data_IF_511014922801
#
_entry.id   IF_511014922801
#
_cell.length_a   1.000
_cell.length_b   1.000
_cell.length_c   1.000
_cell.angle_alpha   90.00
_cell.angle_beta   90.00
_cell.angle_gamma   90.00
#
_symmetry.space_group_name_H-M   'P 1'
#
loop_
_entity.id
_entity.type
_entity.pdbx_description
1 polymer ?
#
# COMPACT_ATOMS: atom_id res chain seq x y z
N UNK A 1 -11.78 -27.87 -6.58
CA UNK A 1 -11.84 -27.13 -6.18
C UNK A 1 -13.32 -27.06 -5.01
N UNK A 2 -14.77 -27.84 -5.39
CA UNK A 2 -15.50 -28.13 -5.10
C UNK A 2 -15.56 -28.99 -3.15
N UNK A 3 -14.36 -29.85 -3.24
CA UNK A 3 -14.57 -30.06 -1.74
C UNK A 3 -13.69 -29.08 -0.98
N UNK A 4 -12.94 -28.06 -1.36
CA UNK A 4 -12.61 -27.41 -0.55
C UNK A 4 -13.29 -26.45 -0.27
N UNK A 5 -14.00 -25.96 -1.62
CA UNK A 5 -15.29 -25.11 -0.81
C UNK A 5 -16.04 -25.28 0.09
N UNK A 6 -16.57 -26.46 -0.27
CA UNK A 6 -17.40 -27.68 0.95
C UNK A 6 -16.68 -27.19 2.59
N UNK A 7 -15.51 -27.19 2.96
CA UNK A 7 -14.56 -27.48 3.91
C UNK A 7 -14.39 -26.82 4.79
N UNK A 8 -14.00 -24.76 3.08
CA UNK A 8 -14.35 -23.83 4.25
C UNK A 8 -15.90 -23.26 4.57
N UNK A 9 -16.83 -23.59 3.96
CA UNK A 9 -18.62 -23.67 4.27
C UNK A 9 -18.65 -23.87 5.71
N UNK A 10 -18.05 -25.38 5.95
CA UNK A 10 -18.03 -26.31 7.11
C UNK A 10 -17.47 -25.52 8.67
N UNK A 11 -15.98 -24.59 8.49
CA UNK A 11 -15.51 -24.39 9.52
C UNK A 11 -15.58 -22.73 9.19
N UNK A 12 -16.09 -21.97 8.49
CA UNK A 12 -16.19 -20.63 8.65
C UNK A 12 -18.36 -20.02 7.95
N UNK A 13 -18.20 -18.70 8.67
CA UNK A 13 -19.40 -18.15 7.95
C UNK A 13 -19.17 -17.69 6.84
N UNK A 14 -20.23 -17.41 6.21
CA UNK A 14 -20.07 -16.80 4.83
C UNK A 14 -19.35 -15.14 5.05
N UNK A 15 -19.51 -14.64 6.34
CA UNK A 15 -19.53 -13.28 6.30
C UNK A 15 -17.23 -13.08 6.58
N UNK A 16 -17.19 -14.34 7.61
CA UNK A 16 -15.87 -14.99 7.08
C UNK A 16 -14.79 -14.72 5.94
N UNK A 17 -15.69 -15.93 5.43
CA UNK A 17 -15.00 -15.90 4.08
C UNK A 17 -15.16 -14.83 3.30
N UNK A 18 -15.87 -13.85 3.26
CA UNK A 18 -15.96 -12.73 2.57
C UNK A 18 -15.08 -12.13 3.11
N UNK A 19 -14.80 -11.58 4.45
CA UNK A 19 -13.55 -11.06 5.29
C UNK A 19 -12.65 -11.23 4.92
N UNK A 20 -11.67 -12.08 4.75
CA UNK A 20 -10.71 -13.50 4.41
C UNK A 20 -10.63 -12.49 3.02
N UNK A 21 -11.60 -12.99 2.23
CA UNK A 21 -11.31 -12.82 0.37
C UNK A 21 -11.11 -11.66 0.23
N UNK A 22 -11.74 -10.44 0.82
CA UNK A 22 -12.03 -8.88 0.50
C UNK A 22 -10.53 -8.57 1.12
N UNK A 23 -9.68 -8.88 2.04
CA UNK A 23 -8.52 -8.74 2.63
C UNK A 23 -7.36 -9.22 2.55
N UNK A 24 -7.37 -10.21 1.24
CA UNK A 24 -5.94 -11.30 0.89
C UNK A 24 -5.55 -10.90 -0.66
N UNK A 25 -7.14 -10.15 -1.27
CA UNK A 25 -6.87 -10.18 -2.90
C UNK A 25 -6.33 -8.36 -3.10
N UNK A 26 -5.69 -8.72 -4.39
CA UNK A 26 -5.44 -7.09 -5.22
C UNK A 26 -6.60 -6.29 -5.33
N UNK A 27 -6.21 -5.04 -5.10
CA UNK A 27 -7.06 -4.45 -5.46
C UNK A 27 -6.60 -3.19 -6.71
N UNK A 28 -5.18 -3.60 -7.07
CA UNK A 28 -4.85 -2.62 -8.47
C UNK A 28 -3.83 -1.48 -7.95
N UNK A 29 -2.74 -1.02 -7.94
CA UNK A 29 -2.18 0.36 -7.84
C UNK A 29 -1.16 0.05 -6.02
N UNK A 30 -1.01 -1.28 -6.03
CA UNK A 30 -0.50 -2.07 -5.08
C UNK A 30 -1.12 -2.27 -4.08
N UNK A 31 -2.45 -1.76 -3.94
CA UNK A 31 -3.27 -1.85 -2.91
C UNK A 31 -3.61 -3.64 -2.94
N UNK A 32 -3.14 -3.88 -1.44
CA UNK A 32 -3.56 -5.80 -1.17
C UNK A 32 -4.76 -5.10 0.16
N UNK A 33 -5.72 -6.18 0.16
CA UNK A 33 -6.81 -5.96 0.97
C UNK A 33 -7.49 -4.84 0.44
N UNK A 34 -8.53 -4.28 1.39
CA UNK A 34 -9.89 -3.58 1.40
C UNK A 34 -9.57 -2.32 1.86
N UNK A 35 -8.81 -1.79 2.88
CA UNK A 35 -8.07 -1.11 3.50
C UNK A 35 -7.11 -0.22 3.25
N UNK A 36 -5.94 -1.01 2.56
CA UNK A 36 -5.04 -0.27 1.91
C UNK A 36 -5.49 0.20 0.40
N UNK A 37 -6.52 -0.54 -0.36
CA UNK A 37 -7.68 0.06 -1.50
C UNK A 37 -8.00 1.09 -0.91
N UNK A 38 -9.19 1.20 0.14
CA UNK A 38 -9.80 2.48 0.35
C UNK A 38 -8.71 3.84 0.70
N UNK A 39 -7.47 3.49 1.37
CA UNK A 39 -6.62 4.43 1.70
C UNK A 39 -6.03 4.82 0.27
N UNK A 40 -5.80 4.25 -0.89
CA UNK A 40 -5.09 4.28 -2.37
C UNK A 40 -5.95 5.17 -2.74
N UNK A 41 -7.16 4.79 -3.01
CA UNK A 41 -7.90 5.54 -4.22
C UNK A 41 -9.16 6.51 -3.48
N UNK A 42 -9.03 6.38 -2.15
CA UNK A 42 -10.09 7.57 -1.65
C UNK A 42 -9.75 8.05 0.06
N UNK A 43 -8.10 7.77 0.23
CA UNK A 43 -7.35 8.73 1.55
C UNK A 43 -8.29 8.05 2.80
N UNK A 44 -8.95 7.30 2.58
CA UNK A 44 -10.62 6.99 3.54
C UNK A 44 -9.96 5.66 4.34
N UNK A 45 -10.43 5.55 5.87
CA UNK A 45 -10.57 4.37 6.40
C UNK A 45 -11.28 3.62 5.55
N UNK A 46 -11.72 2.17 5.76
CA UNK A 46 -12.94 1.33 5.22
C UNK A 46 -14.36 1.82 5.64
N UNK A 47 -14.80 1.96 7.16
CA UNK A 47 -15.46 2.09 7.88
C UNK A 47 -16.52 4.14 7.55
N UNK A 48 -15.14 5.08 7.06
CA UNK A 48 -15.37 6.17 6.41
C UNK A 48 -15.68 5.78 4.75
N UNK A 49 -16.35 5.12 4.30
CA UNK A 49 -16.49 5.02 2.55
C UNK A 49 -17.77 5.03 2.81
N UNK A 50 -18.15 6.36 2.05
CA UNK A 50 -19.62 5.97 0.74
C UNK A 50 -20.08 5.17 0.27
N UNK A 51 -21.49 4.61 0.10
CA UNK A 51 -21.83 3.76 -0.98
C UNK A 51 -21.34 3.56 -2.85
N UNK A 52 -21.17 4.92 -2.97
CA UNK A 52 -20.77 5.52 -4.24
C UNK A 52 -19.14 5.32 -3.86
N UNK A 53 -18.25 4.46 -3.13
CA UNK A 53 -17.02 4.57 -2.90
C UNK A 53 -16.79 3.36 -2.82
N UNK A 54 -17.79 2.68 -2.10
CA UNK A 54 -17.78 0.88 -1.98
C UNK A 54 -17.93 0.17 -3.00
N UNK A 55 -18.74 1.09 -4.36
CA UNK A 55 -19.43 -0.01 -4.92
C UNK A 55 -18.47 0.31 -6.06
N UNK A 56 -17.91 1.67 -5.96
CA UNK A 56 -16.55 1.62 -7.04
C UNK A 56 -15.29 0.68 -7.17
N UNK A 57 -15.32 0.07 -5.57
CA UNK A 57 -14.22 -0.77 -5.26
C UNK A 57 -14.58 -2.27 -5.62
N UNK A 58 -15.86 -2.37 -5.73
CA UNK A 58 -16.35 -3.66 -6.08
C UNK A 58 -15.92 -3.66 -7.56
N UNK A 59 -16.32 -2.75 -8.55
CA UNK A 59 -15.64 -2.94 -9.73
C UNK A 59 -14.28 -2.87 -10.03
N UNK A 60 -13.38 -2.40 -9.21
CA UNK A 60 -11.95 -2.75 -9.39
C UNK A 60 -11.54 -4.04 -9.10
N UNK A 61 -12.28 -4.93 -8.07
CA UNK A 61 -12.35 -6.03 -8.21
C UNK A 61 -11.70 -7.48 -9.28
N UNK A 62 -12.84 -6.73 -10.24
CA UNK A 62 -13.52 -8.01 -11.44
C UNK A 62 -12.16 -7.54 -12.36
N UNK A 63 -10.96 -6.62 -12.17
CA UNK A 63 -10.01 -6.51 -13.07
C UNK A 63 -9.55 -4.88 -13.35
N UNK A 64 -8.90 -5.14 -11.97
CA UNK A 64 -7.95 -4.08 -11.43
C UNK A 64 -7.19 -3.05 -12.60
N UNK A 65 -6.35 -4.23 -13.62
CA UNK A 65 -6.32 -3.22 -14.56
C UNK A 65 -6.97 -2.47 -15.54
N UNK A 66 -7.76 -3.15 -16.05
CA UNK A 66 -8.88 -2.51 -16.61
C UNK A 66 -9.92 -1.38 -16.20
N UNK A 67 -10.11 -1.60 -14.74
CA UNK A 67 -11.09 -1.20 -14.52
C UNK A 67 -10.59 0.17 -13.25
N UNK A 68 -9.07 0.43 -13.58
CA UNK A 68 -8.37 1.36 -12.85
C UNK A 68 -9.15 3.14 -13.15
N UNK A 69 -9.50 3.44 -12.13
CA UNK A 69 -10.44 4.85 -11.88
C UNK A 69 -9.56 5.52 -12.37
N UNK A 70 -8.41 5.83 -12.05
CA UNK A 70 -7.12 7.11 -12.53
C UNK A 70 -7.04 6.83 -14.28
N UNK A 71 -7.32 5.78 -14.91
CA UNK A 71 -7.21 5.49 -16.07
C UNK A 71 -8.04 5.98 -17.19
N UNK A 72 -9.11 5.32 -16.63
CA UNK A 72 -10.41 5.31 -17.27
C UNK A 72 -11.50 5.14 -16.39
N UNK A 73 -11.56 6.30 -16.00
CA UNK A 73 -13.06 6.94 -14.83
C UNK A 73 -14.23 6.35 -15.60
N UNK A 74 -14.61 6.97 -16.95
CA UNK A 74 -15.76 6.94 -17.22
C UNK A 74 -16.48 5.15 -17.03
N UNK A 75 -15.40 4.37 -17.54
CA UNK A 75 -15.66 2.36 -17.59
C UNK A 75 -16.35 2.32 -16.23
N UNK A 76 -15.37 3.46 -15.46
CA UNK A 76 -15.56 2.81 -13.81
C UNK A 76 -16.95 3.56 -13.30
N UNK A 77 -17.27 4.24 -13.87
CA UNK A 77 -18.75 5.27 -13.69
C UNK A 77 -19.68 4.36 -13.68
N UNK A 78 -19.74 3.67 -14.99
CA UNK A 78 -20.85 3.15 -15.81
C UNK A 78 -20.96 2.00 -15.27
N UNK A 79 -19.90 1.17 -14.75
CA UNK A 79 -19.64 -0.16 -13.90
C UNK A 79 -20.08 0.11 -12.65
N UNK A 80 -19.96 1.15 -12.00
CA UNK A 80 -20.19 1.04 -10.63
C UNK A 80 -21.79 1.58 -11.06
N UNK A 81 -22.22 1.98 -11.19
CA UNK A 81 -23.32 3.02 -11.39
C UNK A 81 -24.77 0.93 -12.26
N UNK A 82 -23.75 0.62 -12.65
CA UNK A 82 -24.53 -0.80 -12.98
C UNK A 82 -24.34 -1.86 -11.37
N UNK A 83 -23.97 -1.99 -10.58
CA UNK A 83 -23.47 -2.56 -9.04
C UNK A 83 -24.60 -1.54 -8.80
N UNK A 84 -24.54 -0.31 -8.15
CA UNK A 84 -25.65 0.22 -7.57
C UNK A 84 -27.59 -0.45 -8.30
N UNK A 85 -27.34 -0.33 -9.30
CA UNK A 85 -28.58 -0.98 -9.82
C UNK A 85 -28.99 -2.21 -9.43
N UNK A 86 -27.99 -3.21 -9.39
CA UNK A 86 -28.26 -4.46 -8.95
C UNK A 86 -28.70 -4.72 -7.50
N UNK A 87 -27.42 -3.35 -6.49
CA UNK A 87 -27.96 -3.45 -4.98
C UNK A 87 -29.31 -2.95 -4.88
N UNK A 88 -29.76 -1.91 -5.44
CA UNK A 88 -31.11 -1.84 -5.36
C UNK A 88 -31.97 -2.92 -5.64
N UNK A 89 -32.26 -3.39 -6.75
CA UNK A 89 -32.83 -4.66 -7.50
C UNK A 89 -32.58 -5.89 -6.33
N UNK A 90 -31.27 -6.03 -5.78
CA UNK A 90 -31.44 -7.18 -5.08
C UNK A 90 -32.29 -6.41 -3.12
N UNK A 91 -32.68 -5.58 -3.40
CA UNK A 91 -33.06 -4.96 -1.84
C UNK A 91 -31.85 -4.54 -0.70
N UNK A 92 -30.69 -4.51 -1.45
CA UNK A 92 -28.79 -4.05 -0.79
C UNK A 92 -29.32 -2.66 -0.13
N UNK A 93 -30.50 -2.16 -0.76
CA UNK A 93 -29.92 -0.60 -0.74
C UNK A 93 -31.43 -0.24 -0.83
N UNK A 94 -31.76 0.97 -0.78
CA UNK A 94 -33.20 1.52 -1.32
C UNK A 94 -32.77 2.70 -1.66
N UNK A 95 -34.34 3.37 -2.78
CA UNK A 95 -34.27 4.29 -3.74
C UNK A 95 -33.43 5.39 -3.47
N UNK A 96 -33.71 6.15 -2.11
CA UNK A 96 -33.16 7.32 -1.80
C UNK A 96 -31.43 7.64 -2.28
N UNK A 97 -30.95 5.42 -1.31
CA UNK A 97 -29.28 5.44 -1.11
C UNK A 97 -28.90 5.74 -3.18
N UNK A 98 -29.59 5.01 -3.52
CA UNK A 98 -29.54 4.82 -4.85
C UNK A 98 -28.88 6.01 -6.02
N UNK A 99 -30.43 6.51 -5.47
CA UNK A 99 -29.92 7.95 -6.29
C UNK A 99 -28.90 9.03 -5.82
N UNK A 100 -28.80 9.06 -4.76
CA UNK A 100 -27.60 9.70 -3.91
C UNK A 100 -26.07 9.60 -4.68
N UNK A 101 -26.16 8.07 -4.41
CA UNK A 101 -25.05 7.33 -5.15
C UNK A 101 -24.39 7.22 -6.34
N UNK A 102 -25.63 7.12 -6.82
CA UNK A 102 -25.19 7.05 -8.25
C UNK A 102 -25.24 8.77 -8.92
N UNK A 103 -25.24 9.34 -8.52
CA UNK A 103 -25.06 11.06 -8.83
C UNK A 103 -24.05 11.20 -8.19
N UNK A 104 -23.73 10.97 -7.04
CA UNK A 104 -21.87 11.16 -7.03
C UNK A 104 -20.84 11.31 -7.89
N UNK A 105 -20.53 12.42 -7.80
CA UNK A 105 -19.01 12.13 -9.06
C UNK A 105 -17.73 11.12 -8.48
N UNK A 106 -17.32 10.86 -9.09
CA UNK A 106 -15.93 9.67 -9.44
C UNK A 106 -15.36 10.57 -8.71
N UNK A 107 -14.73 10.68 -7.71
CA UNK A 107 -13.57 10.86 -7.21
C UNK A 107 -12.44 10.54 -6.52
N UNK A 108 -11.27 10.19 -7.22
CA UNK A 108 -9.90 9.23 -6.75
C UNK A 108 -9.29 10.37 -6.42
N UNK A 109 -8.94 10.37 -5.17
CA UNK A 109 -7.61 10.41 -4.58
C UNK A 109 -6.50 10.19 -5.37
N UNK A 110 -5.33 11.32 -5.64
CA UNK A 110 -4.55 11.12 -6.45
C UNK A 110 -3.47 9.59 -5.57
N UNK A 111 -2.67 9.26 -6.55
CA UNK A 111 -1.57 8.01 -5.77
C UNK A 111 -1.15 8.64 -4.62
N UNK A 112 -1.44 8.27 -3.48
CA UNK A 112 -0.55 8.40 -2.33
C UNK A 112 0.68 7.65 -2.96
N UNK A 113 1.66 9.13 -4.24
CA UNK A 113 2.99 9.49 -3.34
C UNK A 113 2.55 10.52 -2.12
N UNK A 114 2.84 9.40 -1.27
CA UNK A 114 3.78 9.52 -0.05
C UNK A 114 5.10 9.82 -1.35
N UNK A 115 5.17 11.04 -1.50
CA UNK A 115 6.52 11.53 -1.77
C UNK A 115 7.58 10.89 -1.17
N UNK A 116 8.36 10.23 -1.33
CA UNK A 116 8.91 9.01 -0.93
C UNK A 116 9.97 9.30 -0.09
N UNK A 117 9.70 10.40 0.71
CA UNK A 117 10.69 11.33 1.56
C UNK A 117 11.41 10.10 2.78
N UNK A 118 10.74 8.96 2.57
CA UNK A 118 10.92 7.65 3.33
C UNK A 118 11.13 6.51 2.57
N UNK A 119 11.48 6.56 1.49
CA UNK A 119 11.89 5.07 0.60
C UNK A 119 12.93 4.22 1.43
N UNK A 120 14.13 5.24 1.81
CA UNK A 120 15.21 4.67 2.39
C UNK A 120 14.00 3.65 3.74
N UNK A 121 13.48 3.84 4.67
CA UNK A 121 13.07 3.25 5.69
C UNK A 121 12.46 2.78 5.36
N UNK A 122 11.01 2.72 4.33
CA UNK A 122 10.45 1.61 3.87
C UNK A 122 11.04 0.38 3.19
N UNK A 123 12.59 0.55 2.92
CA UNK A 123 12.74 -0.17 2.20
C UNK A 123 13.76 -0.89 3.65
N UNK A 124 13.75 -0.03 4.56
CA UNK A 124 14.94 -0.99 6.16
C UNK A 124 13.90 -1.69 6.24
N UNK A 125 12.35 -1.21 6.84
CA UNK A 125 11.10 -1.92 7.23
C UNK A 125 11.08 -3.17 6.77
N UNK A 126 10.88 -3.49 5.36
CA UNK A 126 10.91 -4.65 4.31
C UNK A 126 11.99 -5.38 4.52
N UNK A 127 13.51 -4.74 4.99
CA UNK A 127 14.53 -5.43 5.10
C UNK A 127 14.42 -6.42 5.93
N UNK A 128 14.17 -5.50 7.74
CA UNK A 128 14.04 -6.13 8.66
C UNK A 128 12.75 -7.31 8.32
N UNK A 129 11.40 -7.17 8.29
CA UNK A 129 10.44 -7.89 8.24
C UNK A 129 10.65 -9.17 7.55
N UNK A 130 11.37 -9.18 6.74
CA UNK A 130 11.93 -9.77 5.27
C UNK A 130 12.83 -10.82 6.22
N UNK A 131 13.91 -10.63 6.81
CA UNK A 131 14.93 -11.26 7.40
C UNK A 131 15.56 -11.10 8.70
N UNK A 132 14.96 -10.22 9.56
CA UNK A 132 15.17 -10.50 11.33
C UNK A 132 14.78 -11.61 12.11
N UNK A 133 15.05 -12.43 12.39
CA UNK A 133 14.89 -13.84 13.31
C UNK A 133 13.61 -13.22 14.17
N UNK A 134 13.56 -12.11 14.67
CA UNK A 134 12.41 -11.38 15.94
C UNK A 134 11.18 -11.37 15.04
N UNK A 135 10.58 -11.61 13.48
CA UNK A 135 10.22 -11.58 13.07
C UNK A 135 9.48 -13.39 12.30
N UNK A 136 10.06 -13.93 12.91
CA UNK A 136 9.74 -15.10 12.87
C UNK A 136 8.49 -15.86 12.34
N UNK A 137 7.64 -15.14 13.14
CA UNK A 137 5.91 -15.42 13.81
C UNK A 137 5.64 -14.98 12.43
N UNK A 138 6.19 -14.56 11.25
CA UNK A 138 5.04 -14.42 9.84
C UNK A 138 5.51 -14.99 9.17
N UNK A 139 6.48 -16.40 9.18
CA UNK A 139 6.98 -17.08 8.65
C UNK A 139 8.17 -17.60 8.56
N UNK A 140 8.47 -18.92 8.53
CA UNK A 140 9.77 -19.17 8.52
C UNK A 140 10.63 -19.40 7.39
N UNK A 141 10.48 -18.81 6.21
CA UNK A 141 10.82 -18.46 5.27
C UNK A 141 11.06 -17.16 4.78
N UNK A 142 11.43 -16.85 4.11
CA UNK A 142 11.49 -15.51 3.43
C UNK A 142 10.74 -15.07 2.37
N UNK A 143 10.44 -16.00 1.82
CA UNK A 143 9.14 -16.53 0.50
C UNK A 143 8.20 -16.84 1.35
N UNK A 144 7.43 -17.26 2.37
CA UNK A 144 6.62 -17.79 3.56
C UNK A 144 5.92 -15.81 4.10
N UNK A 145 7.35 -15.17 4.58
CA UNK A 145 7.00 -13.73 5.45
C UNK A 145 6.76 -13.14 4.01
N UNK A 146 7.38 -12.91 2.33
CA UNK A 146 6.97 -12.43 1.81
C UNK A 146 5.36 -12.46 1.18
N UNK A 147 4.78 -13.39 1.37
CA UNK A 147 3.44 -14.35 1.21
C UNK A 147 2.37 -13.88 1.92
N UNK A 148 3.30 -13.40 2.93
CA UNK A 148 2.36 -13.05 4.65
C UNK A 148 1.62 -11.25 4.31
N UNK A 149 3.18 -10.61 3.98
CA UNK A 149 2.89 -9.47 3.94
C UNK A 149 2.58 -8.54 3.12
N UNK A 150 2.53 -9.56 1.57
CA UNK A 150 2.30 -8.76 0.26
C UNK A 150 1.38 -9.67 -0.39
N UNK A 151 0.85 -10.42 0.44
CA UNK A 151 -0.24 -11.43 -0.44
C UNK A 151 0.14 -12.42 -1.11
N UNK A 152 -0.20 -13.32 -1.83
CA UNK A 152 0.24 -14.37 -3.03
C UNK A 152 0.12 -13.89 -4.31
N UNK A 153 1.12 -14.46 -5.11
CA UNK A 153 1.32 -14.39 -6.30
C UNK A 153 0.58 -14.49 -6.92
N UNK A 154 -0.40 -13.98 -8.06
CA UNK A 154 -1.14 -14.56 -9.12
C UNK A 154 -1.03 -16.00 -10.13
N UNK A 155 -0.27 -16.51 -9.98
CA UNK A 155 0.44 -17.64 -10.40
C UNK A 155 0.50 -18.37 -9.09
N UNK A 156 0.60 -18.34 -7.55
CA UNK A 156 0.54 -19.43 -7.15
C UNK A 156 -0.58 -19.84 -6.58
N UNK A 157 -1.29 -21.24 -6.70
CA UNK A 157 -2.17 -21.52 -6.43
C UNK A 157 -1.97 -22.23 -5.01
N UNK A 158 -1.02 -22.92 -4.38
CA UNK A 158 -0.51 -23.18 -3.26
C UNK A 158 -0.80 -22.36 -2.13
N UNK A 159 -0.78 -21.03 -2.65
CA UNK A 159 -1.18 -19.82 -1.60
C UNK A 159 -2.13 -19.57 -1.33
N UNK A 160 -1.99 -19.67 0.68
CA UNK A 160 -3.53 -19.68 1.45
C UNK A 160 -3.54 -18.46 2.22
N UNK A 161 -3.57 -16.91 1.36
CA UNK A 161 -3.29 -15.34 1.42
C UNK A 161 -2.77 -14.85 2.31
N UNK A 162 -2.63 -13.55 2.35
CA UNK A 162 -1.65 -12.87 2.98
C UNK A 162 -1.85 -11.41 2.67
N UNK A 163 -1.32 -10.69 3.01
CA UNK A 163 -1.16 -8.94 3.00
C UNK A 163 -2.74 -8.46 3.91
N UNK A 164 -2.81 -6.71 3.66
CA UNK A 164 -3.74 -6.58 4.87
C UNK A 164 -2.78 -6.08 5.94
N UNK A 165 -1.65 -6.29 6.50
CA UNK A 165 -1.14 -5.81 7.55
C UNK A 165 -0.86 -4.72 7.73
N UNK A 166 -1.24 -4.22 8.84
CA UNK A 166 -0.66 -2.75 9.41
C UNK A 166 0.67 -2.52 9.98
N UNK A 167 1.41 -2.63 9.29
CA UNK A 167 2.75 -1.83 10.48
C UNK A 167 3.19 -0.63 10.77
N UNK A 168 3.20 -0.31 12.19
CA UNK A 168 3.46 0.53 12.37
C UNK A 168 5.22 1.03 13.27
N UNK A 169 5.19 1.65 12.84
CA UNK A 169 7.08 2.34 12.71
C UNK A 169 7.23 3.37 13.51
N UNK A 170 8.03 4.22 14.48
CA UNK A 170 8.76 4.76 15.16
C UNK A 170 8.73 6.23 14.49
N UNK A 171 8.77 6.40 13.29
CA UNK A 171 10.09 7.48 12.36
C UNK A 171 8.35 8.13 12.56
N UNK A 172 9.12 9.18 12.55
CA UNK A 172 8.24 10.90 13.03
C UNK A 172 8.23 11.15 11.49
N UNK A 173 7.36 11.44 10.30
CA UNK A 173 7.43 11.95 9.19
C UNK A 173 7.61 13.34 8.86
N UNK A 174 7.31 14.03 9.74
CA UNK A 174 7.53 15.74 9.81
C UNK A 174 8.86 15.92 10.15
N UNK A 175 9.66 15.16 11.03
CA UNK A 175 11.06 15.53 11.19
C UNK A 175 11.75 14.69 10.17
N UNK A 176 11.51 13.40 9.44
CA UNK A 176 11.86 12.74 8.38
C UNK A 176 12.41 14.04 7.15
N UNK A 177 10.92 14.74 6.49
CA UNK A 177 11.11 15.37 5.64
C UNK A 177 12.26 16.96 6.04
N UNK A 178 11.87 16.87 7.44
CA UNK A 178 12.84 18.46 7.63
C UNK A 178 14.49 18.12 7.76
N UNK A 179 14.68 16.46 7.69
CA UNK A 179 16.04 16.10 7.86
C UNK A 179 16.03 15.89 6.27
N UNK A 180 15.52 15.45 5.82
CA UNK A 180 15.67 15.31 4.02
C UNK A 180 15.62 16.72 3.44
N UNK A 181 15.45 17.78 3.81
CA UNK A 181 15.16 19.06 3.17
C UNK A 181 16.77 19.47 3.88
N UNK A 182 17.33 19.13 5.11
CA UNK A 182 18.90 19.80 5.66
C UNK A 182 19.68 19.43 4.64
N UNK A 183 19.26 17.76 4.39
CA UNK A 183 20.50 16.74 3.66
C UNK A 183 20.46 17.66 2.45
N UNK A 184 19.58 18.17 1.91
CA UNK A 184 19.29 18.43 0.12
C UNK A 184 19.84 19.66 0.04
N UNK A 185 19.97 20.24 0.78
CA UNK A 185 20.51 21.81 0.95
C UNK A 185 22.01 21.93 1.54
N UNK A 186 22.16 20.61 1.93
CA UNK A 186 23.61 21.03 2.38
C UNK A 186 24.31 20.14 1.87
N UNK A 187 23.75 19.04 1.66
CA UNK A 187 24.90 18.08 0.37
C UNK A 187 24.55 18.40 -0.76
N UNK A 188 25.71 18.74 -1.81
CA UNK A 188 25.76 18.91 -2.78
C UNK A 188 25.20 17.66 -3.65
N UNK A 189 24.46 17.77 -4.49
CA UNK A 189 24.06 16.85 -5.71
C UNK A 189 24.61 16.50 -7.14
N UNK A 190 25.99 17.91 -6.96
CA UNK A 190 26.99 17.52 -7.86
C UNK A 190 27.74 18.18 -7.80
N UNK A 191 29.04 17.76 -7.66
CA UNK A 191 30.37 18.71 -8.02
C UNK A 191 30.44 19.59 -9.52
N UNK A 192 30.39 20.13 -9.56
CA UNK A 192 30.14 21.35 -10.63
C UNK A 192 30.74 20.23 -11.78
N UNK A 193 30.07 20.34 -12.84
CA UNK A 193 29.71 19.36 -13.86
C UNK A 193 31.77 19.89 -14.73
N UNK A 194 32.11 20.53 -14.59
CA UNK A 194 33.31 21.10 -15.28
C UNK A 194 34.85 19.95 -15.01
N UNK A 195 34.46 18.98 -14.34
CA UNK A 195 35.31 17.83 -14.13
C UNK A 195 35.15 16.84 -14.86
N UNK A 196 36.28 16.46 -15.82
CA UNK A 196 36.03 15.05 -16.68
C UNK A 196 36.30 14.05 -16.22
N UNK A 197 36.21 14.10 -14.80
CA UNK A 197 36.59 13.09 -13.73
C UNK A 197 35.24 12.08 -13.56
N UNK A 198 34.98 11.14 -14.13
CA UNK A 198 33.31 10.58 -13.84
C UNK A 198 34.00 9.39 -12.69
N UNK A 199 35.00 9.49 -11.98
CA UNK A 199 35.38 8.79 -11.33
C UNK A 199 35.28 9.03 -9.19
N UNK A 200 34.90 10.37 -9.27
CA UNK A 200 34.72 10.96 -7.75
C UNK A 200 33.80 10.48 -6.99
N UNK A 201 33.97 9.68 -5.92
CA UNK A 201 32.44 9.75 -5.05
C UNK A 201 31.42 10.79 -4.92
N UNK A 202 30.64 10.99 -5.01
CA UNK A 202 29.22 11.91 -4.83
C UNK A 202 29.88 12.22 -3.19
N UNK A 203 29.78 13.56 -2.85
CA UNK A 203 29.38 13.74 -1.22
C UNK A 203 28.11 13.26 -0.63
N UNK A 204 28.33 12.84 0.49
CA UNK A 204 27.03 12.21 1.19
C UNK A 204 26.41 12.43 2.16
N UNK A 205 25.68 12.83 2.75
CA UNK A 205 25.20 12.67 4.18
C UNK A 205 23.74 11.47 5.17
N UNK A 206 24.04 11.64 6.23
CA UNK A 206 23.06 10.96 6.94
C UNK A 206 22.70 11.75 8.20
N UNK A 207 21.47 11.97 8.50
CA UNK A 207 20.86 12.19 9.66
C UNK A 207 20.15 10.91 9.94
N UNK A 208 20.52 10.23 11.27
CA UNK A 208 19.85 9.47 12.09
C UNK A 208 19.54 10.50 13.58
N UNK A 209 18.10 10.05 13.80
CA UNK A 209 17.60 11.32 15.32
C UNK A 209 16.97 9.77 15.78
N UNK A 210 17.86 9.25 16.83
CA UNK A 210 16.99 8.41 17.88
C UNK A 210 16.63 9.23 19.13
N UNK A 211 15.30 8.61 19.57
CA UNK A 211 14.69 9.08 20.95
C UNK A 211 16.03 8.41 22.03
N UNK A 212 15.96 8.98 23.21
CA UNK A 212 16.96 9.00 24.25
C UNK A 212 16.29 8.01 25.07
N UNK A 213 15.43 7.43 25.51
CA UNK A 213 14.35 7.28 25.99
C UNK A 213 13.99 5.92 25.97
N UNK A 214 13.76 5.74 24.43
CA UNK A 214 13.14 5.14 24.19
C UNK A 214 13.87 4.18 23.34
N UNK A 215 14.97 4.10 22.66
CA UNK A 215 15.84 3.55 21.90
C UNK A 215 15.12 3.69 20.37
N UNK A 216 14.11 4.19 20.13
CA UNK A 216 13.41 4.24 18.87
C UNK A 216 14.10 5.22 18.01
N UNK A 217 14.25 4.53 16.56
CA UNK A 217 14.71 5.49 15.47
C UNK A 217 13.36 6.33 15.01
N UNK A 218 13.37 7.73 14.95
CA UNK A 218 12.59 8.98 14.89
C UNK A 218 12.60 9.36 13.30
N UNK A 219 14.09 9.07 13.17
CA UNK A 219 14.36 10.08 11.58
C UNK A 219 15.79 8.98 10.83
N UNK A 220 15.54 8.69 9.78
CA UNK A 220 16.38 7.65 9.06
C UNK A 220 16.37 8.64 7.61
N UNK A 221 17.60 9.30 7.45
CA UNK A 221 17.91 9.76 6.53
C UNK A 221 18.76 9.98 5.54
N UNK A 222 18.83 9.79 4.02
CA UNK A 222 20.19 9.86 3.29
C UNK A 222 20.04 10.96 2.28
N UNK A 223 21.49 11.26 2.26
CA UNK A 223 21.84 12.31 1.21
C UNK A 223 21.74 12.16 -0.25
N UNK A 224 21.27 10.26 -0.45
CA UNK A 224 21.60 10.11 -1.98
C UNK A 224 19.77 9.66 -1.95
N UNK A 225 19.62 10.09 -2.97
CA UNK A 225 18.43 9.74 -3.56
C UNK A 225 17.86 8.19 -3.89
N UNK A 226 16.97 7.36 -3.79
CA UNK A 226 16.76 6.19 -3.45
C UNK A 226 16.69 5.79 -4.17
N UNK A 227 16.22 6.58 -5.54
CA UNK A 227 16.72 5.63 -7.16
C UNK A 227 17.79 5.56 -7.89
N UNK A 228 18.64 6.24 -7.50
CA UNK A 228 19.96 6.51 -7.25
C UNK A 228 20.67 5.64 -7.07
N UNK A 229 20.70 5.23 -5.51
CA UNK A 229 21.12 4.05 -5.06
C UNK A 229 20.18 3.67 -3.47
N UNK A 230 20.09 2.61 -3.82
CA UNK A 230 18.61 1.49 -2.89
C UNK A 230 19.96 1.09 -1.69
N UNK A 231 20.87 1.45 -1.42
CA UNK A 231 21.88 1.88 -0.18
C UNK A 231 21.51 2.23 0.73
N UNK A 232 20.89 1.67 2.33
CA UNK A 232 20.67 2.69 3.41
C UNK A 232 21.95 3.38 4.21
N UNK A 233 22.72 3.79 3.93
CA UNK A 233 23.67 4.69 4.58
C UNK A 233 23.62 4.87 6.12
N UNK A 234 22.27 4.58 6.57
CA UNK A 234 21.92 5.39 8.16
C UNK A 234 21.99 3.49 9.06
N UNK A 235 21.76 2.51 8.26
CA UNK A 235 21.45 1.25 8.97
C UNK A 235 23.26 0.61 8.28
N UNK A 236 24.27 0.69 7.75
CA UNK A 236 25.07 -0.16 6.86
C UNK A 236 26.59 0.40 7.28
#
# INVERSE_FOLDING_TARGET
EAVVAAELERRYTKDQILEYYINSIYWGSGAYGLQSAALEYFNKEVSELTLDQAATLVVIIRSPAYYNPRKYPDRVLERRNDVLDIMLKEGFIVDVQHRSARLAPLIISEPNNIENNAEHVSAEVKRQLLNDPQFAFLGDTKEDRKKKLFGCPSDDTSCTGGGGLKIYITVNLALQEHANSILNKWVPSSIDDDSEEENEPKPTGVITLLNNFTGAIEVMASGIPFDEEQYNLATQ
#
